data_IF_812786680397
#
_entry.id   IF_812786680397
#
_cell.length_a   1.000
_cell.length_b   1.000
_cell.length_c   1.000
_cell.angle_alpha   90.00
_cell.angle_beta   90.00
_cell.angle_gamma   90.00
#
_symmetry.space_group_name_H-M   'P 1'
#
loop_
_entity.id
_entity.type
_entity.pdbx_description
1 polymer ?
#
# COMPACT_ATOMS: atom_id res chain seq x y z
N UNK A 1 5.70 17.19 13.51
CA UNK A 1 6.39 15.83 12.03
C UNK A 1 5.42 15.60 12.14
N UNK A 2 5.54 15.67 10.92
CA UNK A 2 4.85 14.55 9.76
C UNK A 2 5.56 13.41 8.86
N UNK A 3 5.09 12.54 9.30
CA UNK A 3 5.51 11.40 8.31
C UNK A 3 5.06 10.90 6.68
N UNK A 4 5.75 10.45 5.98
CA UNK A 4 5.08 10.28 4.80
C UNK A 4 5.94 8.57 4.28
N UNK A 5 5.02 8.66 2.97
CA UNK A 5 5.45 6.73 2.65
C UNK A 5 4.59 6.57 1.13
N UNK A 6 5.01 5.27 0.87
CA UNK A 6 4.24 4.81 -0.45
C UNK A 6 2.83 3.92 0.56
N UNK A 7 1.86 4.29 -0.08
CA UNK A 7 0.56 3.41 -0.27
C UNK A 7 0.20 2.66 -1.13
N UNK A 8 -0.82 1.69 -1.25
CA UNK A 8 -1.56 1.13 -2.32
C UNK A 8 -3.58 1.08 -1.28
N UNK A 9 -3.89 2.41 -2.81
CA UNK A 9 -5.45 2.12 -2.52
C UNK A 9 -6.26 1.40 -2.55
N UNK A 10 -6.89 0.95 -2.34
CA UNK A 10 -7.66 0.09 -2.26
C UNK A 10 -9.19 0.71 -2.44
N UNK A 11 -10.14 0.39 -3.19
CA UNK A 11 -11.51 0.95 -3.84
C UNK A 11 -12.12 -0.13 -4.53
N UNK A 12 -13.56 0.00 -3.44
CA UNK A 12 -14.19 -0.86 -4.56
C UNK A 12 -15.17 -0.55 -5.81
N UNK A 13 -15.35 -1.28 -6.88
CA UNK A 13 -15.58 -0.84 -7.92
C UNK A 13 -17.20 -0.69 -7.67
N UNK A 14 -18.02 -1.36 -6.85
CA UNK A 14 -19.54 -1.59 -6.45
C UNK A 14 -19.44 -1.89 -5.28
N UNK A 15 -20.47 -1.43 -4.74
CA UNK A 15 -20.94 -1.45 -3.38
C UNK A 15 -19.80 -0.77 -2.28
N UNK A 16 -20.17 -1.39 -0.85
CA UNK A 16 -19.42 -1.02 0.24
C UNK A 16 -18.35 -2.63 0.60
N UNK A 17 -16.84 -1.80 1.06
CA UNK A 17 -16.23 -3.14 1.94
C UNK A 17 -16.76 -3.74 2.98
N UNK A 18 -16.66 -4.88 2.47
CA UNK A 18 -17.19 -5.83 4.01
C UNK A 18 -15.94 -6.04 4.72
N UNK A 19 -15.90 -7.28 5.92
CA UNK A 19 -14.81 -7.84 6.90
C UNK A 19 -14.43 -8.64 5.66
N UNK A 20 -15.11 -9.59 4.76
CA UNK A 20 -13.95 -10.64 4.37
C UNK A 20 -13.23 -9.90 3.44
N UNK A 21 -13.86 -8.77 2.39
CA UNK A 21 -12.82 -8.25 1.47
C UNK A 21 -11.26 -7.54 2.03
N UNK A 22 -11.60 -7.10 3.20
CA UNK A 22 -10.43 -6.44 4.06
C UNK A 22 -9.23 -7.64 4.21
N UNK A 23 -10.07 -8.88 4.53
CA UNK A 23 -9.13 -10.06 5.12
C UNK A 23 -8.47 -10.51 3.93
N UNK A 24 -9.06 -10.86 3.02
CA UNK A 24 -8.92 -11.33 1.44
C UNK A 24 -7.52 -10.67 1.26
N UNK A 25 -7.98 -8.59 1.19
CA UNK A 25 -6.52 -8.20 0.58
C UNK A 25 -5.91 -8.52 1.36
N UNK A 26 -5.20 -8.37 2.97
CA UNK A 26 -4.53 -8.44 4.10
C UNK A 26 -3.56 -10.04 3.71
N UNK A 27 -4.52 -10.91 3.35
CA UNK A 27 -3.60 -12.11 3.23
C UNK A 27 -3.45 -12.22 1.81
N UNK A 28 -4.16 -11.68 0.65
CA UNK A 28 -3.24 -12.02 -0.44
C UNK A 28 -1.81 -10.75 -0.52
N UNK A 29 -1.66 -9.67 0.06
CA UNK A 29 -0.79 -8.70 0.51
C UNK A 29 0.07 -9.33 1.02
N UNK A 30 0.18 -10.38 2.05
CA UNK A 30 1.13 -10.68 2.82
C UNK A 30 1.50 -12.07 1.96
N UNK A 31 1.06 -12.53 1.83
CA UNK A 31 1.40 -13.56 0.45
C UNK A 31 2.27 -13.13 -0.14
N UNK A 32 2.10 -12.69 -0.70
CA UNK A 32 2.87 -11.34 -1.98
C UNK A 32 4.52 -11.05 -1.99
N UNK A 33 3.78 -10.40 -0.38
CA UNK A 33 5.17 -9.66 -0.15
C UNK A 33 5.98 -10.44 0.78
N UNK A 34 5.38 -11.63 1.46
CA UNK A 34 6.38 -12.01 2.21
C UNK A 34 7.16 -13.03 1.38
N UNK A 35 6.15 -13.40 -0.22
CA UNK A 35 6.08 -14.74 -0.77
C UNK A 35 7.49 -14.32 -2.05
N UNK A 36 7.39 -13.04 -1.75
CA UNK A 36 8.75 -12.63 -3.14
C UNK A 36 10.19 -11.17 -2.20
N UNK A 37 10.90 -11.02 -3.01
CA UNK A 37 12.11 -10.11 -2.35
C UNK A 37 11.48 -8.67 -2.62
N UNK A 38 10.89 -7.92 -1.40
CA UNK A 38 11.29 -7.00 -1.18
C UNK A 38 12.26 -6.45 -0.41
N UNK A 39 12.07 -4.84 -0.61
CA UNK A 39 13.16 -4.29 -0.09
C UNK A 39 13.21 -4.29 1.49
N UNK A 40 13.56 -4.08 2.64
CA UNK A 40 13.43 -4.26 3.87
C UNK A 40 12.99 -3.16 4.67
N UNK A 41 12.53 -1.85 4.05
CA UNK A 41 11.66 -0.99 5.12
C UNK A 41 10.23 -1.70 4.51
N UNK A 42 9.76 -2.44 3.28
CA UNK A 42 8.70 -2.80 3.76
C UNK A 42 8.62 -4.23 4.69
N UNK A 43 7.72 -3.58 5.57
CA UNK A 43 7.25 -4.43 6.64
C UNK A 43 6.19 -4.91 6.97
N UNK A 44 5.97 -6.09 7.77
CA UNK A 44 4.46 -6.68 7.63
C UNK A 44 3.40 -5.60 8.48
N UNK A 45 3.94 -5.69 9.71
CA UNK A 45 3.55 -4.91 10.52
C UNK A 45 2.74 -3.42 10.08
N UNK A 46 3.56 -3.11 8.88
CA UNK A 46 2.55 -2.18 8.33
C UNK A 46 1.95 -2.16 7.11
N UNK A 47 1.93 -2.68 6.57
CA UNK A 47 1.07 -3.57 5.09
C UNK A 47 0.25 -4.55 5.42
N UNK A 48 0.02 -4.99 6.51
CA UNK A 48 -1.09 -6.10 6.93
C UNK A 48 -2.44 -5.40 7.67
N UNK A 49 -2.02 -4.41 8.50
CA UNK A 49 -3.27 -3.39 8.76
C UNK A 49 -3.50 -2.28 7.74
N UNK A 50 -4.67 -2.68 7.18
CA UNK A 50 -5.45 -1.86 6.39
C UNK A 50 -6.53 -0.80 7.14
N UNK A 51 -5.99 0.82 6.78
CA UNK A 51 -6.65 1.40 7.42
C UNK A 51 -7.75 2.30 6.44
N UNK A 52 -8.60 2.63 7.15
CA UNK A 52 -10.04 3.35 6.26
C UNK A 52 -9.04 4.84 5.65
N UNK A 53 -8.99 4.77 4.44
CA UNK A 53 -9.04 6.28 3.74
C UNK A 53 -9.96 7.24 3.57
N UNK A 54 -10.97 6.64 3.41
CA UNK A 54 -12.28 7.43 3.01
C UNK A 54 -13.31 6.35 3.00
N UNK A 55 -14.79 6.86 2.96
CA UNK A 55 -15.79 5.93 3.42
C UNK A 55 -16.39 4.98 2.59
N UNK A 56 -15.77 4.60 0.72
CA UNK A 56 -14.86 3.99 0.25
C UNK A 56 -14.15 3.28 -0.03
N UNK A 57 -12.71 3.63 0.67
CA UNK A 57 -11.85 2.96 0.24
C UNK A 57 -10.61 2.80 1.60
N UNK A 58 -10.07 1.66 1.82
CA UNK A 58 -8.49 1.41 2.54
C UNK A 58 -7.39 2.20 2.04
N UNK A 59 -6.50 1.51 2.81
CA UNK A 59 -5.17 2.35 2.58
C UNK A 59 -4.35 1.07 3.11
N UNK A 60 -3.42 0.61 2.57
CA UNK A 60 -1.86 -0.47 3.17
C UNK A 60 -0.77 0.75 3.08
N UNK A 61 -0.29 0.56 4.41
CA UNK A 61 1.00 1.14 4.39
C UNK A 61 2.50 0.62 3.61
N UNK A 62 2.77 0.97 2.79
CA UNK A 62 3.83 -0.25 2.03
C UNK A 62 5.22 0.42 2.65
N UNK A 63 5.47 1.45 2.32
CA UNK A 63 6.64 2.21 3.55
C UNK A 63 6.36 3.46 4.21
N UNK A 64 7.37 3.20 5.25
CA UNK A 64 7.39 4.92 5.83
C UNK A 64 8.36 5.36 6.49
N UNK A 65 8.47 6.73 6.37
CA UNK A 65 9.30 7.27 6.68
C UNK A 65 9.12 8.67 7.78
N UNK A 66 10.16 9.21 8.62
CA UNK A 66 9.79 10.08 9.45
C UNK A 66 10.62 11.60 8.88
N UNK A 67 10.00 12.52 8.63
CA UNK A 67 10.38 13.80 8.33
C UNK A 67 11.31 14.41 9.38
N UNK A 68 12.81 14.35 8.75
CA UNK A 68 14.05 15.08 9.39
C UNK A 68 14.57 15.99 8.29
N UNK A 69 15.95 16.06 8.65
CA UNK A 69 16.75 16.83 8.16
C UNK A 69 17.02 16.55 6.15
N UNK A 70 17.27 15.31 6.52
CA UNK A 70 16.75 14.74 4.86
C UNK A 70 15.94 14.62 4.24
N UNK A 71 14.48 14.61 4.45
CA UNK A 71 13.51 14.47 4.22
C UNK A 71 13.21 14.89 2.57
N UNK A 72 13.21 15.88 1.98
CA UNK A 72 13.43 16.14 0.58
C UNK A 72 13.90 15.37 -0.07
N UNK A 73 15.35 15.19 -0.19
CA UNK A 73 15.90 13.88 -0.98
C UNK A 73 15.26 11.95 -0.38
N UNK A 74 15.14 12.11 0.90
CA UNK A 74 14.39 10.62 0.89
C UNK A 74 13.07 10.79 0.01
N UNK A 75 12.00 11.86 0.29
CA UNK A 75 10.76 11.89 -0.77
C UNK A 75 10.97 11.65 -2.35
N UNK A 76 12.05 12.49 -2.54
CA UNK A 76 12.78 11.93 -4.31
C UNK A 76 12.83 10.62 -4.33
N UNK A 77 13.37 9.58 -3.54
CA UNK A 77 14.42 8.65 -3.56
C UNK A 77 12.89 7.93 -3.79
N UNK A 78 11.74 8.07 -2.80
CA UNK A 78 10.94 7.14 -2.48
C UNK A 78 9.43 7.60 -3.43
N UNK A 79 9.26 8.53 -4.31
CA UNK A 79 8.69 8.35 -5.34
C UNK A 79 8.93 7.97 -6.50
N UNK A 80 9.96 7.44 -6.58
CA UNK A 80 10.42 6.91 -7.64
C UNK A 80 10.55 5.00 -7.47
N UNK A 81 11.45 5.07 -6.26
CA UNK A 81 11.73 3.16 -6.13
C UNK A 81 10.09 2.25 -5.70
N UNK A 82 9.87 3.78 -4.30
CA UNK A 82 8.73 2.99 -3.52
C UNK A 82 7.55 3.09 -4.65
N UNK A 83 7.27 3.63 -5.10
CA UNK A 83 6.10 3.65 -6.61
C UNK A 83 6.11 2.49 -6.88
N UNK A 84 7.51 2.57 -7.80
CA UNK A 84 8.01 1.08 -8.66
C UNK A 84 7.51 -0.09 -7.60
N UNK A 85 7.77 -0.50 -6.59
CA UNK A 85 7.99 -1.52 -5.89
C UNK A 85 5.77 -1.89 -5.50
N UNK A 86 5.34 -0.60 -5.16
CA UNK A 86 3.67 -0.77 -5.30
C UNK A 86 2.84 -1.30 -6.55
N UNK A 87 3.40 -0.52 -7.80
CA UNK A 87 3.38 -0.76 -8.66
C UNK A 87 3.26 -2.46 -9.19
N UNK A 88 4.34 -2.96 -8.78
CA UNK A 88 4.59 -4.60 -8.58
C UNK A 88 3.90 -5.24 -7.92
N UNK A 89 3.93 -4.55 -6.50
CA UNK A 89 2.57 -5.36 -5.81
C UNK A 89 1.19 -5.49 -6.16
N UNK A 90 1.24 -3.84 -6.64
CA UNK A 90 -0.61 -4.43 -7.50
C UNK A 90 -0.50 -5.14 -9.06
N UNK A 91 0.22 -5.46 -9.99
CA UNK A 91 0.49 -6.25 -10.75
C UNK A 91 0.35 -7.38 -10.55
N UNK A 92 0.96 -7.94 -9.36
CA UNK A 92 0.82 -9.23 -8.43
C UNK A 92 -0.66 -9.33 -8.03
N UNK A 93 -1.48 -8.09 -7.56
CA UNK A 93 -2.96 -8.32 -6.81
C UNK A 93 -3.73 -8.37 -8.31
N UNK A 94 -3.67 -8.01 -9.42
CA UNK A 94 -4.71 -7.79 -10.09
C UNK A 94 -5.66 -9.05 -10.67
N UNK A 95 -4.42 -9.99 -10.62
CA UNK A 95 -5.26 -11.01 -11.66
C UNK A 95 -6.24 -11.70 -10.34
N UNK A 96 -6.38 -11.41 -9.24
CA UNK A 96 -6.73 -11.86 -8.10
C UNK A 96 -8.06 -11.01 -7.63
N UNK A 97 -7.84 -9.61 -7.84
CA UNK A 97 -8.73 -8.33 -7.15
C UNK A 97 -9.39 -7.80 -8.15
N UNK A 98 -8.84 -7.80 -9.34
CA UNK A 98 -9.10 -6.51 -10.21
C UNK A 98 -10.48 -6.53 -10.95
N UNK A 99 -11.32 -7.45 -11.01
CA UNK A 99 -12.55 -7.66 -10.69
C UNK A 99 -13.30 -6.93 -10.12
N UNK A 100 -13.28 -6.65 -8.46
CA UNK A 100 -14.08 -6.13 -7.47
C UNK A 100 -13.15 -4.98 -6.95
N UNK A 101 -12.14 -4.76 -6.80
CA UNK A 101 -10.96 -4.10 -6.84
C UNK A 101 -10.46 -2.88 -7.67
N UNK A 102 -10.67 -1.59 -7.80
CA UNK A 102 -9.38 -0.49 -7.88
C UNK A 102 -8.44 -0.68 -7.33
N UNK A 103 -7.31 -0.41 -7.64
CA UNK A 103 -5.73 -0.35 -6.73
C UNK A 103 -4.93 0.51 -7.39
N UNK A 104 -4.46 1.57 -6.70
CA UNK A 104 -3.76 2.89 -6.74
C UNK A 104 -2.36 3.05 -5.63
N UNK A 105 -1.24 3.00 -6.59
CA UNK A 105 -0.26 3.83 -5.80
C UNK A 105 0.00 4.78 -5.84
N UNK A 106 0.35 5.51 -4.78
CA UNK A 106 0.63 7.16 -4.49
C UNK A 106 1.59 7.09 -3.10
N UNK A 107 2.39 8.02 -3.01
CA UNK A 107 3.12 8.71 -2.33
C UNK A 107 2.06 9.72 -1.30
N UNK A 108 1.83 9.92 -0.28
CA UNK A 108 0.94 10.23 1.15
C UNK A 108 2.13 10.68 2.06
N UNK A 109 1.96 12.27 2.61
CA UNK A 109 2.05 12.73 3.37
C UNK A 109 0.90 12.47 4.95
N UNK A 110 1.51 12.49 6.22
CA UNK A 110 0.76 12.12 7.24
C UNK A 110 0.76 13.12 8.60
#
# INVERSE_FOLDING_TARGET
>A
MSDFGSIILFGKRKGTFNDTDVQMIVDLLTKIIVGDKYPSNITEGNFAELRKWDDNSYCSIITAYYEDEDSEEIWKFAEENDIEECERIIQHLEPELAFDFYMEARMEQW
#
